data_IF_165773151399
#
_entry.id   IF_165773151399
#
_cell.length_a   1.000
_cell.length_b   1.000
_cell.length_c   1.000
_cell.angle_alpha   90.00
_cell.angle_beta   90.00
_cell.angle_gamma   90.00
#
_symmetry.space_group_name_H-M   'P 1'
#
loop_
_entity.id
_entity.type
_entity.pdbx_description
1 polymer ?
#
# COMPACT_ATOMS: atom_id res chain seq x y z
N UNK A 1 17.17 -31.33 -50.51
CA UNK A 1 17.33 -31.93 -48.77
C UNK A 1 17.59 -31.02 -47.86
N UNK A 2 18.56 -29.96 -47.53
CA UNK A 2 18.86 -29.16 -46.98
C UNK A 2 18.13 -27.81 -46.59
N UNK A 3 16.93 -27.43 -47.70
CA UNK A 3 15.70 -26.41 -47.53
C UNK A 3 14.71 -26.88 -46.70
N UNK A 4 13.98 -28.62 -46.42
CA UNK A 4 12.95 -28.93 -45.80
C UNK A 4 13.59 -29.11 -44.10
N UNK A 5 15.15 -29.67 -44.30
CA UNK A 5 15.56 -29.37 -43.07
C UNK A 5 15.48 -27.86 -41.99
N UNK A 6 15.66 -27.24 -42.69
CA UNK A 6 15.57 -25.86 -42.21
C UNK A 6 14.61 -25.23 -42.32
N UNK A 7 13.05 -25.61 -42.39
CA UNK A 7 12.06 -25.20 -42.26
C UNK A 7 11.08 -25.83 -41.27
N UNK A 8 11.72 -27.47 -41.34
CA UNK A 8 11.16 -27.76 -40.00
C UNK A 8 12.10 -27.23 -38.20
N UNK A 9 13.17 -27.16 -38.43
CA UNK A 9 14.33 -26.73 -37.48
C UNK A 9 13.34 -24.80 -37.46
N UNK A 10 12.80 -24.19 -38.15
CA UNK A 10 12.54 -23.08 -37.97
C UNK A 10 10.80 -22.88 -36.99
N UNK A 11 10.31 -24.38 -37.96
CA UNK A 11 8.53 -24.04 -37.36
C UNK A 11 8.82 -24.61 -35.78
N UNK A 12 9.96 -25.72 -35.31
CA UNK A 12 10.19 -26.25 -34.16
C UNK A 12 10.24 -25.30 -33.27
N UNK A 13 11.59 -24.22 -33.65
CA UNK A 13 11.77 -22.93 -32.95
C UNK A 13 10.60 -22.03 -32.44
N UNK A 14 9.49 -21.64 -33.24
CA UNK A 14 8.57 -20.82 -33.01
C UNK A 14 7.34 -21.94 -32.46
N UNK A 15 6.66 -23.10 -32.45
CA UNK A 15 6.48 -23.75 -31.47
C UNK A 15 6.61 -24.10 -30.38
N UNK A 16 7.94 -23.87 -30.03
CA UNK A 16 8.79 -24.01 -28.49
C UNK A 16 8.91 -22.83 -28.06
N UNK A 17 8.50 -21.31 -28.92
CA UNK A 17 8.30 -19.97 -28.19
C UNK A 17 6.81 -19.72 -27.73
N UNK A 18 5.70 -20.48 -27.99
CA UNK A 18 4.49 -20.33 -27.34
C UNK A 18 4.02 -20.93 -26.63
N UNK A 19 4.99 -22.30 -26.07
CA UNK A 19 4.77 -22.42 -24.73
C UNK A 19 5.14 -22.00 -23.11
N UNK A 20 5.62 -20.47 -23.15
CA UNK A 20 5.81 -19.96 -22.23
C UNK A 20 4.42 -19.22 -22.38
N UNK A 21 3.83 -19.46 -21.93
CA UNK A 21 2.41 -18.37 -21.37
C UNK A 21 2.71 -18.19 -19.83
N UNK A 22 3.36 -17.66 -19.31
CA UNK A 22 2.91 -17.13 -18.18
C UNK A 22 3.27 -18.07 -17.10
N UNK A 23 5.25 -18.11 -17.16
CA UNK A 23 5.22 -17.85 -15.51
C UNK A 23 5.54 -16.54 -15.38
N UNK A 24 4.58 -15.89 -15.10
CA UNK A 24 5.13 -14.66 -14.34
C UNK A 24 6.14 -15.13 -13.13
N UNK A 25 7.22 -14.05 -13.05
CA UNK A 25 7.74 -14.55 -12.23
C UNK A 25 7.11 -14.82 -10.95
N UNK A 26 7.06 -15.73 -10.12
CA UNK A 26 6.55 -15.81 -8.71
C UNK A 26 7.03 -14.87 -7.64
N UNK A 27 6.62 -14.22 -7.42
CA UNK A 27 6.72 -12.39 -6.76
C UNK A 27 7.39 -13.69 -5.20
N UNK A 28 7.86 -13.43 -3.99
CA UNK A 28 8.60 -13.92 -3.26
C UNK A 28 7.27 -14.68 -2.51
N UNK A 29 7.35 -16.49 -2.09
CA UNK A 29 6.88 -16.90 -2.17
C UNK A 29 6.93 -16.92 -0.86
N UNK A 30 5.90 -16.30 0.34
CA UNK A 30 6.19 -16.27 1.64
C UNK A 30 4.97 -17.94 2.10
N UNK A 31 5.38 -18.24 3.34
CA UNK A 31 5.08 -19.63 3.36
C UNK A 31 3.74 -19.69 4.41
N UNK A 32 2.98 -18.38 4.72
CA UNK A 32 1.86 -17.95 5.33
C UNK A 32 0.87 -17.76 4.45
N UNK A 33 1.30 -17.64 3.47
CA UNK A 33 0.13 -16.91 2.35
C UNK A 33 -0.41 -18.30 1.15
N UNK A 34 0.03 -19.47 1.71
CA UNK A 34 -0.40 -20.78 0.67
C UNK A 34 -1.88 -20.75 0.86
N UNK A 35 -2.62 -20.80 -0.13
CA UNK A 35 -4.39 -20.97 0.08
C UNK A 35 -4.98 -19.65 0.61
N UNK A 36 -4.28 -18.77 1.39
CA UNK A 36 -5.20 -17.56 1.43
C UNK A 36 -5.73 -17.10 0.09
N UNK A 37 -6.55 -16.36 0.62
CA UNK A 37 -7.50 -15.83 -0.72
C UNK A 37 -7.05 -14.52 -1.40
N UNK A 38 -6.00 -14.03 -0.55
CA UNK A 38 -5.26 -12.71 -1.19
C UNK A 38 -3.76 -12.93 -1.58
N UNK A 39 -3.78 -14.46 -1.66
CA UNK A 39 -2.41 -14.85 -1.98
C UNK A 39 -2.08 -14.38 -3.41
N UNK A 40 -2.64 -14.81 -4.29
CA UNK A 40 -2.26 -14.08 -5.85
C UNK A 40 -2.42 -12.09 -5.75
N UNK A 41 -2.76 -12.10 -5.01
CA UNK A 41 -3.02 -10.33 -5.20
C UNK A 41 -1.07 -9.76 -4.39
N UNK A 42 -1.21 -10.44 -2.85
CA UNK A 42 0.17 -10.63 -2.19
C UNK A 42 1.50 -10.90 -3.28
N UNK A 43 1.03 -11.90 -3.92
CA UNK A 43 2.49 -12.43 -5.34
C UNK A 43 2.42 -10.98 -6.06
N UNK A 44 1.29 -10.70 -6.52
CA UNK A 44 1.63 -9.70 -7.60
C UNK A 44 2.25 -8.44 -7.61
N UNK A 45 1.57 -7.49 -6.06
CA UNK A 45 2.12 -6.32 -5.05
C UNK A 45 3.70 -6.52 -4.98
N UNK A 46 4.43 -8.23 -4.61
CA UNK A 46 5.26 -7.92 -3.85
C UNK A 46 6.61 -8.36 -4.85
N UNK A 47 5.95 -8.68 -5.85
CA UNK A 47 6.54 -8.81 -7.31
C UNK A 47 7.33 -7.05 -7.95
N UNK A 48 5.65 -6.70 -7.84
CA UNK A 48 5.96 -4.75 -7.78
C UNK A 48 7.04 -3.98 -7.18
N UNK A 49 7.66 -5.16 -5.91
CA UNK A 49 7.89 -4.26 -4.97
C UNK A 49 7.06 -3.22 -4.62
N UNK A 50 5.87 -3.33 -4.02
CA UNK A 50 4.97 -2.29 -3.34
C UNK A 50 4.68 -2.76 -1.75
N UNK A 51 4.72 -4.06 -1.65
CA UNK A 51 4.39 -4.41 -0.51
C UNK A 51 5.24 -5.45 -0.29
N UNK A 52 5.91 -5.71 0.63
CA UNK A 52 7.18 -6.80 1.63
C UNK A 52 6.51 -7.51 2.95
N UNK A 53 6.62 -8.76 2.91
CA UNK A 53 7.03 -9.40 3.98
C UNK A 53 8.23 -9.43 5.54
N UNK A 54 8.31 -9.95 5.94
CA UNK A 54 9.34 -10.51 6.90
C UNK A 54 9.96 -11.47 7.36
N UNK A 55 11.00 -12.12 7.35
CA UNK A 55 11.15 -13.46 7.50
C UNK A 55 10.64 -14.41 6.71
N UNK A 56 10.17 -13.94 5.92
CA UNK A 56 9.76 -15.24 4.87
C UNK A 56 8.50 -15.53 5.35
N UNK A 57 7.20 -14.39 5.84
CA UNK A 57 6.44 -14.53 6.04
C UNK A 57 5.84 -13.19 5.92
N UNK A 58 4.38 -13.40 5.21
CA UNK A 58 3.71 -11.55 5.27
C UNK A 58 2.69 -11.02 5.73
N UNK A 59 2.04 -12.09 7.00
CA UNK A 59 1.11 -11.74 7.89
C UNK A 59 -0.44 -11.56 6.80
N UNK A 60 -0.72 -12.36 6.27
CA UNK A 60 -2.34 -11.50 5.43
C UNK A 60 -3.14 -11.42 6.61
N UNK A 61 -3.01 -11.78 7.39
CA UNK A 61 -4.05 -11.85 8.62
C UNK A 61 -3.79 -10.82 9.55
N UNK A 62 -2.38 -10.07 9.98
CA UNK A 62 -2.30 -9.22 10.44
C UNK A 62 -2.74 -7.76 10.92
N UNK A 63 -2.70 -6.80 11.44
CA UNK A 63 -2.88 -5.46 11.27
C UNK A 63 -2.30 -5.24 10.84
N UNK A 64 -2.82 -4.26 10.26
CA UNK A 64 -1.77 -2.76 9.51
C UNK A 64 -1.38 -1.92 10.26
N UNK A 65 -0.19 -1.38 10.21
CA UNK A 65 0.03 -0.15 10.80
C UNK A 65 0.52 1.04 10.02
N UNK A 66 0.34 2.36 10.79
CA UNK A 66 0.70 3.31 10.06
C UNK A 66 2.07 3.61 8.81
N UNK A 67 3.54 2.89 9.55
CA UNK A 67 4.11 3.23 8.56
C UNK A 67 3.94 1.85 7.80
N UNK A 68 3.35 1.05 7.77
CA UNK A 68 3.28 -0.33 6.52
C UNK A 68 2.10 0.83 5.82
N UNK A 69 1.39 1.14 5.92
CA UNK A 69 0.34 2.19 5.13
C UNK A 69 0.89 2.85 4.83
N UNK A 70 1.81 4.41 5.23
CA UNK A 70 2.36 4.76 4.47
C UNK A 70 3.56 4.17 3.41
N UNK A 71 4.64 3.13 4.02
CA UNK A 71 5.48 2.97 2.76
C UNK A 71 4.78 2.04 1.24
N UNK A 72 3.59 1.36 1.83
CA UNK A 72 2.77 1.19 0.52
C UNK A 72 2.95 2.25 -0.51
N UNK A 73 2.05 3.52 0.08
CA UNK A 73 1.31 4.44 -0.49
C UNK A 73 2.81 5.64 -0.90
N UNK A 74 3.98 5.58 -0.29
CA UNK A 74 5.12 5.88 -0.98
C UNK A 74 5.48 5.49 -2.17
N UNK A 75 5.45 4.02 -1.71
CA UNK A 75 6.38 3.24 -2.95
C UNK A 75 5.14 3.38 -4.33
N UNK A 76 3.90 3.40 -4.06
CA UNK A 76 2.61 2.87 -4.90
C UNK A 76 2.58 3.95 -6.12
N UNK A 77 2.42 5.28 -5.32
CA UNK A 77 2.51 6.59 -6.06
C UNK A 77 3.71 7.58 -5.98
N UNK A 78 4.85 6.42 -5.48
CA UNK A 78 6.07 7.12 -6.19
C UNK A 78 6.90 8.18 -5.72
N UNK A 79 6.37 8.67 -4.41
CA UNK A 79 6.59 10.03 -4.28
C UNK A 79 7.76 10.18 -3.94
N UNK A 80 7.84 11.81 -4.38
CA UNK A 80 9.42 12.27 -4.37
C UNK A 80 9.79 12.35 -3.11
N UNK A 81 11.56 12.10 -2.73
CA UNK A 81 12.09 12.25 -1.82
C UNK A 81 11.80 13.98 -0.79
N UNK A 82 11.60 13.72 0.68
CA UNK A 82 11.13 14.94 1.15
C UNK A 82 11.43 14.70 2.58
N UNK A 83 12.10 16.50 2.86
CA UNK A 83 12.39 16.97 4.39
C UNK A 83 11.61 16.08 5.29
N UNK A 84 12.34 15.89 6.61
CA UNK A 84 11.44 15.72 8.00
C UNK A 84 10.56 16.33 8.36
N UNK A 85 8.99 15.86 8.01
CA UNK A 85 7.74 16.49 8.84
C UNK A 85 7.84 16.84 10.33
N UNK A 86 8.69 16.72 10.70
CA UNK A 86 8.49 16.57 12.40
C UNK A 86 7.65 15.92 13.04
N UNK A 87 7.67 15.08 13.10
CA UNK A 87 7.01 14.21 13.89
C UNK A 87 7.97 13.06 14.92
N UNK A 88 7.66 13.77 16.20
CA UNK A 88 8.21 13.31 17.31
C UNK A 88 8.69 11.33 17.60
N UNK A 89 8.20 11.17 17.29
CA UNK A 89 7.85 9.53 17.16
C UNK A 89 8.15 8.99 15.84
N UNK A 90 8.27 9.78 14.84
CA UNK A 90 9.03 9.18 13.19
C UNK A 90 10.70 9.18 13.48
N UNK A 91 11.04 8.34 13.92
CA UNK A 91 12.46 8.51 14.32
C UNK A 91 13.13 8.25 12.76
N UNK A 92 14.12 8.84 12.67
CA UNK A 92 16.02 8.71 11.40
C UNK A 92 16.16 7.64 11.51
N UNK A 93 16.13 6.87 12.24
CA UNK A 93 16.71 5.64 12.07
C UNK A 93 15.43 4.37 11.44
N UNK A 94 14.22 4.60 11.70
CA UNK A 94 13.32 4.05 11.63
C UNK A 94 13.11 3.14 10.21
N UNK A 95 12.65 2.33 10.02
CA UNK A 95 12.62 1.78 8.17
C UNK A 95 11.49 2.66 7.30
N UNK A 96 10.97 3.31 8.39
CA UNK A 96 9.25 4.09 8.20
C UNK A 96 9.62 5.12 7.96
N UNK A 97 10.77 6.23 8.31
CA UNK A 97 11.03 7.28 8.55
C UNK A 97 10.36 8.24 7.32
N UNK A 98 11.37 7.74 6.20
CA UNK A 98 11.52 8.53 4.56
C UNK A 98 10.01 8.41 4.02
N UNK A 99 9.38 7.55 4.06
CA UNK A 99 7.78 6.89 3.70
C UNK A 99 6.77 7.74 4.38
N UNK A 100 6.94 8.07 5.72
CA UNK A 100 6.24 8.61 6.30
C UNK A 100 6.36 10.39 6.17
N UNK A 101 7.68 10.44 5.75
CA UNK A 101 8.26 11.94 5.26
C UNK A 101 7.19 12.68 3.78
N UNK A 102 7.58 11.54 3.35
CA UNK A 102 7.06 11.69 2.20
C UNK A 102 5.26 11.96 1.66
N UNK A 103 4.93 10.46 2.62
CA UNK A 103 3.60 10.77 2.75
C UNK A 103 2.68 12.22 3.51
N UNK A 104 3.91 12.60 4.28
CA UNK A 104 3.07 13.76 5.21
C UNK A 104 3.20 15.15 3.93
N UNK A 105 4.46 14.87 3.36
CA UNK A 105 4.67 16.32 1.94
C UNK A 105 3.84 16.13 1.01
N UNK A 106 3.08 15.05 0.97
CA UNK A 106 2.16 14.99 -0.17
C UNK A 106 0.78 15.31 0.13
N UNK A 107 0.49 15.63 1.73
CA UNK A 107 -0.75 15.89 2.47
C UNK A 107 -1.48 14.91 2.67
N UNK A 108 -1.24 13.54 2.33
CA UNK A 108 -1.75 12.53 2.68
C UNK A 108 -1.72 11.70 3.94
N UNK A 109 -1.03 12.38 4.85
CA UNK A 109 -0.76 12.00 6.25
C UNK A 109 -0.17 13.38 6.93
N UNK A 110 -1.14 13.27 8.07
CA UNK A 110 -1.21 14.71 8.82
C UNK A 110 -1.15 14.47 10.13
N UNK A 111 -0.87 13.08 10.76
CA UNK A 111 -0.58 12.96 11.79
C UNK A 111 -1.92 13.10 12.89
N UNK A 112 -1.75 12.72 14.03
CA UNK A 112 -2.78 12.62 14.97
C UNK A 112 -2.97 13.95 15.62
N UNK A 113 -2.52 15.34 15.35
CA UNK A 113 -2.86 16.40 15.99
C UNK A 113 -2.29 16.77 16.95
N UNK A 114 -1.09 16.08 17.88
CA UNK A 114 -0.07 16.29 18.91
C UNK A 114 1.27 16.18 18.62
N UNK A 115 1.44 16.23 17.28
CA UNK A 115 2.61 16.51 16.68
C UNK A 115 3.43 14.90 16.80
N UNK A 116 2.85 13.66 16.93
CA UNK A 116 2.71 12.53 16.73
C UNK A 116 2.45 11.67 15.16
N UNK A 117 2.64 10.76 15.01
CA UNK A 117 1.66 9.73 13.85
C UNK A 117 1.60 8.03 14.35
N UNK A 118 2.15 7.92 15.15
CA UNK A 118 1.78 6.54 15.79
C UNK A 118 2.50 5.63 14.95
N UNK A 119 3.66 5.56 14.07
CA UNK A 119 4.01 4.80 13.00
C UNK A 119 3.82 3.41 13.25
N UNK A 120 3.83 3.03 14.65
CA UNK A 120 3.84 1.08 14.91
C UNK A 120 2.50 0.81 15.32
N UNK A 121 1.49 2.03 15.79
CA UNK A 121 0.23 1.37 16.50
C UNK A 121 -0.42 1.08 14.82
N UNK A 122 -1.13 -0.23 15.33
CA UNK A 122 -2.61 -0.18 14.20
C UNK A 122 -3.31 0.45 13.72
N UNK A 123 -3.41 0.97 12.31
CA UNK A 123 -4.19 1.76 12.06
C UNK A 123 -5.61 1.65 12.01
N UNK A 124 -6.08 2.29 12.64
CA UNK A 124 -8.07 2.26 12.85
C UNK A 124 -8.43 2.37 11.53
N UNK A 125 -9.43 1.79 11.24
CA UNK A 125 -10.45 1.92 9.80
C UNK A 125 -10.89 2.97 8.84
N UNK A 126 -10.67 4.12 10.02
CA UNK A 126 -11.60 5.22 9.74
C UNK A 126 -10.81 6.20 9.70
N UNK A 127 -9.30 5.97 10.04
CA UNK A 127 -7.72 7.16 9.72
C UNK A 127 -7.16 5.70 8.27
N UNK A 128 -7.53 5.15 8.06
CA UNK A 128 -6.92 4.58 6.51
C UNK A 128 -8.01 5.20 5.94
N UNK A 129 -9.09 5.14 5.75
CA UNK A 129 -10.10 5.73 4.74
C UNK A 129 -9.69 7.05 4.31
N UNK A 130 -9.84 7.79 5.60
CA UNK A 130 -9.27 9.52 5.42
C UNK A 130 -7.62 9.24 4.12
N UNK A 131 -6.80 8.69 4.80
CA UNK A 131 -5.92 8.78 3.91
C UNK A 131 -6.23 8.05 2.38
N UNK A 132 -6.64 7.35 2.15
CA UNK A 132 -7.33 6.85 1.25
C UNK A 132 -8.25 7.80 0.75
N UNK A 133 -8.66 8.70 1.15
CA UNK A 133 -9.79 9.78 0.03
C UNK A 133 -8.77 10.79 0.01
N UNK A 134 -7.68 11.13 0.92
CA UNK A 134 -7.42 12.15 0.79
C UNK A 134 -5.98 11.81 -1.18
N UNK A 135 -5.51 10.22 -1.13
CA UNK A 135 -4.95 9.80 -2.25
C UNK A 135 -5.71 9.86 -3.38
N UNK A 136 -6.51 9.84 -3.49
CA UNK A 136 -7.87 10.10 -4.28
C UNK A 136 -8.38 11.37 -4.82
N UNK A 137 -8.14 12.36 -3.71
CA UNK A 137 -8.61 13.52 -4.22
C UNK A 137 -9.74 13.74 -3.89
N UNK A 138 -10.40 12.97 -2.95
CA UNK A 138 -11.94 12.98 -2.61
C UNK A 138 -12.09 14.20 -1.71
N UNK A 139 -12.86 15.03 -1.99
CA UNK A 139 -13.41 16.31 -1.48
C UNK A 139 -14.46 15.53 0.42
N UNK A 140 -13.72 16.93 0.92
CA UNK A 140 -15.12 16.32 2.11
C UNK A 140 -16.43 16.79 1.66
N UNK A 141 -17.31 16.51 2.19
CA UNK A 141 -18.64 16.65 2.07
C UNK A 141 -18.75 17.61 3.64
N UNK A 142 -19.42 19.36 3.33
CA UNK A 142 -20.12 19.66 4.41
C UNK A 142 -21.07 19.72 5.03
N UNK A 143 -21.48 19.06 6.04
CA UNK A 143 -22.11 18.66 7.00
C UNK A 143 -22.73 17.57 6.89
N UNK A 144 -21.84 16.36 6.57
CA UNK A 144 -22.88 15.18 5.98
C UNK A 144 -23.58 14.07 7.11
N UNK A 145 -24.72 13.95 6.67
CA UNK A 145 -25.88 13.03 7.27
C UNK A 145 -25.26 12.15 8.03
N UNK A 146 -24.72 11.70 8.94
CA UNK A 146 -23.96 10.74 9.92
C UNK A 146 -25.47 9.73 10.47
N UNK A 147 -26.76 10.30 11.11
CA UNK A 147 -27.73 9.63 11.43
C UNK A 147 -28.27 8.46 11.58
N UNK A 148 -27.99 7.97 9.99
CA UNK A 148 -27.51 6.39 9.20
C UNK A 148 -26.60 5.55 10.16
N UNK A 149 -25.51 6.02 10.79
CA UNK A 149 -24.66 5.07 11.29
C UNK A 149 -25.13 5.10 12.42
N UNK A 150 -24.80 3.91 13.54
CA UNK A 150 -25.19 4.01 15.01
C UNK A 150 -23.59 4.66 15.93
N UNK A 151 -22.62 4.47 14.98
CA UNK A 151 -21.21 5.06 15.44
C UNK A 151 -20.98 6.13 15.40
N UNK A 152 -21.74 6.91 14.42
CA UNK A 152 -21.27 8.44 14.15
C UNK A 152 -20.83 8.67 14.97
N UNK A 153 -21.05 8.71 16.09
CA UNK A 153 -20.49 9.77 17.62
C UNK A 153 -18.92 9.38 17.91
N UNK A 154 -18.91 8.43 17.58
CA UNK A 154 -17.63 7.67 18.06
C UNK A 154 -16.52 8.47 16.92
N UNK A 155 -16.84 8.29 15.68
CA UNK A 155 -16.13 8.63 14.74
C UNK A 155 -15.79 10.24 14.61
N UNK A 156 -16.94 10.86 15.11
CA UNK A 156 -16.71 12.43 15.40
C UNK A 156 -15.95 12.89 16.48
N UNK A 157 -15.66 11.98 17.35
CA UNK A 157 -15.32 12.23 18.90
C UNK A 157 -13.77 12.38 18.69
N UNK A 158 -13.15 11.48 17.21
CA UNK A 158 -11.93 10.94 17.45
C UNK A 158 -11.59 12.41 16.57
N UNK A 159 -11.93 12.90 16.31
CA UNK A 159 -11.58 14.33 15.30
C UNK A 159 -10.78 13.82 13.96
N UNK A 160 -11.32 12.58 13.45
CA UNK A 160 -10.63 12.64 12.13
C UNK A 160 -11.63 12.93 11.05
N UNK A 161 -13.14 13.40 10.99
CA UNK A 161 -13.63 13.65 10.44
C UNK A 161 -13.32 15.38 10.60
N UNK A 162 -13.19 15.93 11.66
CA UNK A 162 -12.76 17.30 11.73
C UNK A 162 -11.35 17.81 10.39
N UNK A 163 -10.17 16.41 10.32
CA UNK A 163 -9.50 16.83 9.67
C UNK A 163 -9.64 16.65 8.15
N UNK A 164 -10.88 16.13 7.76
CA UNK A 164 -10.87 15.90 6.64
C UNK A 164 -11.73 17.43 5.73
N UNK A 165 -12.37 17.63 6.95
CA UNK A 165 -12.88 19.24 6.87
C UNK A 165 -12.08 20.64 7.11
N UNK A 166 -11.19 20.47 7.87
CA UNK A 166 -10.38 21.41 7.95
C UNK A 166 -9.23 21.37 6.39
N UNK A 167 -9.66 21.83 5.62
CA UNK A 167 -8.50 21.90 4.33
C UNK A 167 -9.10 23.63 4.36
N UNK A 168 -9.04 24.40 4.77
CA UNK A 168 -8.60 25.78 3.87
C UNK A 168 -7.26 26.24 3.68
#
# INVERSE_FOLDING_TARGET
MKRKLLSLVLAFAMTAGLLTVGAGAAGPAYGDTAGHWAEGSIGRWSEHGIVQGSNGAFAPNGQLTCAQLATILAKLLKLPAAENAGFADNSARGWFFDAINRCAAAGILKGNGDGTVSPNAPIARERAMVILGRVLGIEPIENPDLTKYADAAQVVSNNLLSQLVSVE
#
